data_IF_610497038595
#
_entry.id   IF_610497038595
#
_cell.length_a   1.000
_cell.length_b   1.000
_cell.length_c   1.000
_cell.angle_alpha   90.00
_cell.angle_beta   90.00
_cell.angle_gamma   90.00
#
_symmetry.space_group_name_H-M   'P 1'
#
loop_
_entity.id
_entity.type
_entity.pdbx_description
1 polymer ?
#
# COMPACT_ATOMS: atom_id res chain seq x y z
N UNK A 1 6.09 21.19 12.90
CA UNK A 1 6.00 20.04 11.21
C UNK A 1 4.96 18.98 11.75
N UNK A 2 4.45 18.22 10.78
CA UNK A 2 3.39 17.30 11.01
C UNK A 2 4.03 15.98 10.11
N UNK A 3 4.41 14.88 11.04
CA UNK A 3 5.19 13.77 10.57
C UNK A 3 3.85 12.85 9.77
N UNK A 4 4.02 12.85 8.30
CA UNK A 4 3.06 12.43 7.61
C UNK A 4 3.05 10.85 7.71
N UNK A 5 4.34 10.36 7.74
CA UNK A 5 4.06 8.71 8.35
C UNK A 5 3.42 8.43 9.29
N UNK A 6 3.62 9.39 10.63
CA UNK A 6 3.24 9.17 11.66
C UNK A 6 1.33 9.70 12.20
N UNK A 7 1.06 10.61 10.99
CA UNK A 7 -0.44 10.53 11.03
C UNK A 7 -1.17 9.37 10.13
N UNK A 8 -0.60 9.39 8.54
CA UNK A 8 -0.97 7.88 8.49
C UNK A 8 -1.32 6.48 9.07
N UNK A 9 -0.16 6.25 9.99
CA UNK A 9 -0.35 5.23 10.77
C UNK A 9 -1.32 4.91 11.44
N UNK A 10 -1.82 6.66 12.68
CA UNK A 10 -3.14 6.70 13.23
C UNK A 10 -4.14 6.31 12.54
N UNK A 11 -4.46 6.56 11.39
CA UNK A 11 -5.53 6.88 10.56
C UNK A 11 -6.17 5.59 10.34
N UNK A 12 -4.81 5.16 9.60
CA UNK A 12 -4.81 3.23 9.11
C UNK A 12 -5.22 2.32 10.48
N UNK A 13 -5.24 2.75 11.56
CA UNK A 13 -5.78 1.79 13.28
C UNK A 13 -7.40 2.49 13.22
N UNK A 14 -7.68 3.07 12.73
CA UNK A 14 -9.26 3.62 12.98
C UNK A 14 -10.22 3.53 12.15
N UNK A 15 -9.65 2.10 11.37
CA UNK A 15 -10.72 1.83 10.17
C UNK A 15 -11.17 2.88 8.91
N UNK A 16 -10.44 3.74 8.83
CA UNK A 16 -10.68 4.77 7.50
C UNK A 16 -9.62 4.65 6.25
N UNK A 17 -9.24 4.16 5.88
CA UNK A 17 -8.23 3.86 4.31
C UNK A 17 -8.89 5.20 3.65
N UNK A 18 -9.70 5.35 3.28
CA UNK A 18 -10.29 6.82 2.83
C UNK A 18 -9.73 8.25 2.63
N UNK A 19 -9.15 8.27 4.05
CA UNK A 19 -8.94 9.64 4.29
C UNK A 19 -7.39 9.73 4.00
N UNK A 20 -6.37 8.59 3.49
CA UNK A 20 -5.05 8.45 3.19
C UNK A 20 -5.00 8.22 1.70
N UNK A 21 -6.11 7.91 1.16
CA UNK A 21 -5.95 7.71 -0.28
C UNK A 21 -6.71 8.75 -1.06
N UNK A 22 -6.20 9.22 -2.23
CA UNK A 22 -6.59 10.09 -3.79
C UNK A 22 -7.68 9.94 -3.62
N UNK A 23 -8.63 10.54 -3.57
CA UNK A 23 -10.21 10.45 -3.78
C UNK A 23 -10.72 9.98 -4.99
N UNK A 24 -9.67 10.41 -6.37
CA UNK A 24 -9.76 9.56 -8.05
C UNK A 24 -9.27 8.17 -7.46
N UNK A 25 -8.40 7.95 -6.67
CA UNK A 25 -8.54 6.32 -6.73
C UNK A 25 -9.55 5.58 -5.86
N UNK A 26 -10.00 6.53 -5.00
CA UNK A 26 -11.11 5.87 -4.32
C UNK A 26 -12.25 5.50 -4.96
N UNK A 27 -12.53 6.40 -6.10
CA UNK A 27 -13.94 5.96 -7.36
C UNK A 27 -13.74 4.75 -8.15
N UNK A 28 -12.48 4.14 -8.19
CA UNK A 28 -12.00 3.07 -8.78
C UNK A 28 -12.00 2.16 -7.70
N UNK A 29 -13.24 1.64 -7.79
CA UNK A 29 -13.58 0.65 -6.10
C UNK A 29 -13.09 -0.80 -6.11
N UNK A 30 -12.78 -1.38 -7.46
CA UNK A 30 -11.97 -2.29 -7.72
C UNK A 30 -10.39 -2.57 -7.16
N UNK A 31 -9.92 -2.08 -6.38
CA UNK A 31 -8.69 -1.68 -5.79
C UNK A 31 -8.07 -1.14 -5.03
N UNK A 32 -9.81 -1.75 -3.63
CA UNK A 32 -9.28 -1.48 -2.34
C UNK A 32 -8.22 -2.13 -1.69
N UNK A 33 -7.87 -3.53 -1.94
CA UNK A 33 -7.20 -4.46 -1.33
C UNK A 33 -5.65 -3.96 -1.48
N UNK A 34 -5.29 -3.64 -2.79
CA UNK A 34 -4.06 -3.43 -3.32
C UNK A 34 -3.60 -2.34 -3.18
N UNK A 35 -4.50 -1.30 -2.67
CA UNK A 35 -4.11 0.05 -2.04
C UNK A 35 -3.56 -0.08 -0.98
N UNK A 36 -4.65 -0.73 0.26
CA UNK A 36 -4.29 -1.37 1.33
C UNK A 36 -2.32 -1.38 1.76
N UNK A 37 -2.63 -3.19 0.40
CA UNK A 37 -0.95 -3.69 0.37
C UNK A 37 0.03 -2.80 -0.22
N UNK A 38 -0.60 -1.56 -0.87
CA UNK A 38 0.50 -0.93 -1.58
C UNK A 38 1.16 0.57 -0.39
N UNK A 39 0.20 0.72 0.28
CA UNK A 39 0.45 1.63 1.34
C UNK A 39 0.97 1.03 2.92
N UNK A 40 0.79 -0.19 3.33
CA UNK A 40 1.37 -1.01 4.02
C UNK A 40 2.91 -1.54 3.36
N UNK A 41 3.18 -1.84 2.38
CA UNK A 41 4.91 -1.35 1.63
C UNK A 41 5.55 -0.22 1.89
N UNK A 42 4.63 0.95 1.65
CA UNK A 42 5.07 2.35 1.79
C UNK A 42 5.52 2.40 3.11
N UNK A 43 4.53 1.79 4.09
CA UNK A 43 4.93 2.34 5.66
C UNK A 43 6.46 1.52 6.18
N UNK A 44 6.18 0.39 5.79
CA UNK A 44 7.51 -0.36 5.88
C UNK A 44 8.59 0.31 5.63
N UNK A 45 8.50 1.12 4.26
CA UNK A 45 9.57 1.87 3.69
C UNK A 45 9.94 3.13 4.78
N UNK A 46 9.36 3.52 5.51
CA UNK A 46 9.30 4.70 6.06
C UNK A 46 9.58 4.35 7.46
N UNK A 47 9.72 2.94 7.91
CA UNK A 47 10.18 2.62 9.67
C UNK A 47 10.92 3.43 10.09
N UNK A 48 10.74 3.66 11.47
CA UNK A 48 11.99 4.47 12.46
C UNK A 48 13.37 4.24 12.29
N UNK A 49 12.73 3.02 13.01
CA UNK A 49 14.28 1.84 12.96
C UNK A 49 14.97 1.58 11.67
N UNK A 50 16.20 1.84 11.16
CA UNK A 50 16.47 1.41 9.34
C UNK A 50 16.61 0.60 9.62
N UNK A 51 16.91 -0.57 10.36
CA UNK A 51 17.50 -2.12 9.92
C UNK A 51 15.94 -2.90 9.86
N UNK A 52 14.68 -2.51 10.05
CA UNK A 52 13.25 -2.06 9.75
C UNK A 52 12.74 -2.36 8.82
N UNK A 53 13.53 -1.65 7.94
CA UNK A 53 13.30 -1.24 6.43
C UNK A 53 13.78 -2.19 5.77
N UNK A 54 12.69 -2.50 4.51
CA UNK A 54 13.21 -3.53 3.76
C UNK A 54 13.98 -3.00 2.48
N UNK A 55 14.86 -3.96 1.94
CA UNK A 55 15.28 -3.97 0.78
C UNK A 55 14.53 -3.58 -0.64
N UNK A 56 15.34 -2.76 -1.42
CA UNK A 56 14.56 -2.48 -2.70
C UNK A 56 13.80 -3.67 -3.52
N UNK A 57 14.45 -4.49 -3.27
CA UNK A 57 14.02 -6.41 -4.00
C UNK A 57 13.32 -6.89 -2.70
N UNK A 58 13.12 -6.44 -2.09
CA UNK A 58 11.31 -7.25 -1.24
C UNK A 58 10.54 -5.78 -1.41
N UNK A 59 10.81 -4.64 -1.74
CA UNK A 59 9.56 -3.98 -2.09
C UNK A 59 9.26 -3.92 -3.12
N UNK A 60 10.04 -4.50 -4.27
CA UNK A 60 10.06 -4.72 -5.80
C UNK A 60 9.10 -5.73 -5.59
N UNK A 61 9.71 -7.26 -5.10
CA UNK A 61 8.66 -8.47 -5.19
C UNK A 61 7.88 -7.97 -4.13
N UNK A 62 7.32 -7.27 -3.98
CA UNK A 62 6.02 -6.33 -2.96
C UNK A 62 4.84 -6.10 -4.18
N UNK A 63 5.74 -5.36 -4.72
CA UNK A 63 4.48 -4.51 -5.86
C UNK A 63 4.34 -5.24 -6.79
N UNK A 64 5.47 -6.03 -7.31
CA UNK A 64 4.75 -6.99 -8.49
C UNK A 64 3.64 -8.09 -7.73
N UNK A 65 3.36 -8.53 -6.59
CA UNK A 65 2.49 -9.95 -6.17
C UNK A 65 1.12 -8.52 -6.36
N UNK A 66 1.43 -7.29 -5.80
CA UNK A 66 -0.13 -6.50 -5.59
C UNK A 66 -0.85 -6.48 -7.50
N UNK A 67 -0.15 -6.87 -8.51
CA UNK A 67 -0.45 -6.49 -10.12
C UNK A 67 -0.86 -7.88 -10.13
N UNK A 68 -1.20 -8.80 -9.50
CA UNK A 68 -0.85 -9.81 -10.15
C UNK A 68 -2.41 -10.88 -10.73
N UNK A 69 -3.26 -10.01 -9.81
CA UNK A 69 -4.76 -10.55 -10.10
C UNK A 69 -5.88 -10.02 -11.30
N UNK A 70 -4.75 -9.11 -12.35
CA UNK A 70 -5.24 -9.13 -13.59
C UNK A 70 -4.96 -9.72 -14.63
N UNK A 71 -3.67 -10.51 -14.57
CA UNK A 71 -3.11 -11.70 -15.49
C UNK A 71 -3.32 -13.00 -15.34
N UNK A 72 -3.55 -13.09 -14.28
CA UNK A 72 -4.20 -14.72 -14.15
C UNK A 72 -5.63 -14.80 -14.51
N UNK A 73 -6.34 -13.98 -14.98
CA UNK A 73 -7.65 -14.13 -15.63
C UNK A 73 -7.38 -14.32 -16.89
N UNK A 74 -6.38 -13.53 -17.91
CA UNK A 74 -5.84 -14.20 -19.47
C UNK A 74 -5.31 -15.42 -19.82
N UNK A 75 -4.79 -16.22 -18.94
CA UNK A 75 -4.13 -17.71 -19.16
C UNK A 75 -5.24 -18.49 -18.51
N UNK A 76 -6.48 -17.97 -18.51
CA UNK A 76 -7.72 -19.58 -18.17
C UNK A 76 -8.55 -19.31 -18.74
N UNK A 77 -8.16 -18.90 -20.63
CA UNK A 77 -9.35 -18.88 -22.06
C UNK A 77 -8.57 -19.42 -22.97
#
# INVERSE_FOLDING_TARGET
>A
MVDLPVWVQSVVKEEWTAEVFDVELIRLHNLTTEMIQMLQNALACVEKVHDSRPSISEVVGVIELIQVYDLDIACSI
#
